data_IF_341361256513
#
_entry.id   IF_341361256513
#
_cell.length_a   1.000
_cell.length_b   1.000
_cell.length_c   1.000
_cell.angle_alpha   90.00
_cell.angle_beta   90.00
_cell.angle_gamma   90.00
#
_symmetry.space_group_name_H-M   'P 1'
#
loop_
_entity.id
_entity.type
_entity.pdbx_description
1 polymer ?
#
# COMPACT_ATOMS: atom_id res chain seq x y z
N UNK A 1 43.59 -1.57 -12.75
CA UNK A 1 42.47 -2.02 -13.92
C UNK A 1 41.52 -2.64 -12.21
N UNK A 2 41.48 -3.63 -11.67
CA UNK A 2 40.75 -4.40 -11.14
C UNK A 2 40.97 -3.23 -9.64
N UNK A 3 41.46 -2.98 -9.14
CA UNK A 3 41.10 -2.00 -7.54
C UNK A 3 40.77 -1.01 -8.18
N UNK A 4 40.61 -0.58 -8.98
CA UNK A 4 39.82 0.85 -9.38
C UNK A 4 38.02 0.46 -9.46
N UNK A 5 37.94 -0.81 -10.22
CA UNK A 5 36.81 -0.89 -10.16
C UNK A 5 36.31 -1.75 -8.48
N UNK A 6 36.87 -2.15 -7.66
CA UNK A 6 36.86 -2.79 -5.99
C UNK A 6 36.71 -1.11 -5.16
N UNK A 7 36.89 0.01 -5.69
CA UNK A 7 36.78 1.47 -5.09
C UNK A 7 35.40 2.16 -5.32
N UNK A 8 35.35 1.74 -6.73
CA UNK A 8 34.16 1.89 -7.31
C UNK A 8 32.86 1.65 -6.77
N UNK A 9 33.09 -0.06 -6.55
CA UNK A 9 31.66 -0.51 -5.71
C UNK A 9 31.47 -0.33 -4.45
N UNK A 10 32.82 -0.58 -3.44
CA UNK A 10 32.57 0.25 -2.38
C UNK A 10 31.91 1.46 -2.18
N UNK A 11 32.08 2.67 -2.95
CA UNK A 11 31.21 3.64 -3.05
C UNK A 11 30.42 3.74 -3.45
N UNK A 12 29.43 3.04 -4.68
CA UNK A 12 28.28 2.83 -4.93
C UNK A 12 27.63 2.08 -3.59
N UNK A 13 28.47 0.63 -3.24
CA UNK A 13 27.54 0.35 -2.10
C UNK A 13 27.40 1.34 -0.75
N UNK A 14 28.29 2.01 -0.67
CA UNK A 14 28.39 3.01 0.97
C UNK A 14 26.56 4.14 0.86
N UNK A 15 26.59 4.47 -1.01
CA UNK A 15 25.29 5.08 -1.06
C UNK A 15 24.22 4.33 -1.01
N UNK A 16 24.13 3.26 -1.41
CA UNK A 16 23.12 2.31 -1.42
C UNK A 16 22.76 1.86 0.04
N UNK A 17 24.01 1.54 1.11
CA UNK A 17 23.23 1.73 2.38
C UNK A 17 22.98 2.89 2.91
N UNK A 18 23.45 3.95 2.92
CA UNK A 18 22.73 5.20 3.24
C UNK A 18 21.04 4.99 3.00
N UNK A 19 20.91 4.82 1.65
CA UNK A 19 19.85 5.13 1.21
C UNK A 19 18.54 4.21 1.76
N UNK A 20 19.27 2.54 2.46
CA UNK A 20 18.43 1.89 3.31
C UNK A 20 18.59 2.24 4.32
N UNK A 21 19.08 3.07 5.36
CA UNK A 21 19.47 3.55 6.39
C UNK A 21 18.93 4.79 6.74
N UNK A 22 18.32 5.58 5.87
CA UNK A 22 17.92 6.58 5.86
C UNK A 22 16.76 6.44 5.88
N UNK A 23 15.66 5.43 5.52
CA UNK A 23 14.30 4.53 5.42
C UNK A 23 13.90 4.31 6.87
N UNK A 24 14.75 3.76 8.00
CA UNK A 24 14.62 3.27 9.05
C UNK A 24 14.95 4.31 10.30
N UNK A 25 15.74 5.73 10.45
CA UNK A 25 16.26 6.14 10.79
C UNK A 25 15.22 7.48 11.18
N UNK A 26 14.11 7.58 10.73
CA UNK A 26 13.18 8.37 11.82
C UNK A 26 12.74 8.11 12.96
N UNK A 27 12.87 8.12 14.24
CA UNK A 27 12.33 7.98 15.64
C UNK A 27 11.06 8.05 15.18
N UNK A 28 10.58 6.74 15.71
CA UNK A 28 9.55 6.50 15.64
C UNK A 28 8.60 7.25 16.85
N UNK A 29 7.91 8.22 16.80
CA UNK A 29 6.89 8.92 17.53
C UNK A 29 5.76 8.03 17.52
N UNK A 30 6.22 7.07 18.40
CA UNK A 30 4.89 6.00 18.65
C UNK A 30 3.39 6.69 18.65
N UNK A 31 3.34 8.24 19.67
CA UNK A 31 2.63 8.63 19.89
C UNK A 31 1.70 9.51 18.89
N UNK A 32 2.63 9.75 17.56
CA UNK A 32 2.04 10.61 16.38
C UNK A 32 1.33 9.53 15.40
N UNK A 33 -0.06 9.54 15.14
CA UNK A 33 -0.81 8.47 14.74
C UNK A 33 -1.57 9.99 14.48
N UNK A 34 -2.21 10.63 13.09
CA UNK A 34 -2.59 11.36 12.05
C UNK A 34 -3.88 10.75 11.57
N UNK A 35 -4.95 11.32 11.33
CA UNK A 35 -5.86 10.53 10.62
C UNK A 35 -5.32 10.03 9.19
N UNK A 36 -5.56 9.19 8.32
CA UNK A 36 -5.07 8.54 7.35
C UNK A 36 -6.10 8.25 6.37
N UNK A 37 -5.64 8.42 5.29
CA UNK A 37 -6.68 7.83 4.02
C UNK A 37 -5.90 7.24 3.02
N UNK A 38 -6.53 6.20 2.85
CA UNK A 38 -5.62 5.17 1.81
C UNK A 38 -6.72 5.19 0.41
N UNK A 39 -5.78 5.74 -0.35
CA UNK A 39 -6.67 5.43 -1.87
C UNK A 39 -6.27 4.06 -2.43
N UNK A 40 -7.30 3.47 -2.53
CA UNK A 40 -6.85 2.33 -3.11
C UNK A 40 -7.42 1.90 -4.85
N UNK A 41 -6.91 1.97 -5.74
CA UNK A 41 -7.70 1.51 -7.17
C UNK A 41 -7.09 0.69 -7.68
N UNK A 42 -8.35 0.01 -8.14
CA UNK A 42 -8.46 -1.70 -8.23
C UNK A 42 -8.90 -1.37 -9.93
N UNK A 43 -7.99 -2.61 -10.57
CA UNK A 43 -8.04 -3.05 -11.76
C UNK A 43 -7.91 -4.22 -12.18
N UNK A 44 -8.66 -4.88 -13.59
CA UNK A 44 -7.86 -6.22 -13.77
C UNK A 44 -8.20 -7.09 -12.68
N UNK A 45 -8.01 -8.34 -12.63
CA UNK A 45 -7.78 -9.72 -12.16
C UNK A 45 -6.57 -9.83 -11.03
N UNK A 46 -6.32 -9.20 -9.98
CA UNK A 46 -5.84 -9.13 -9.11
C UNK A 46 -6.09 -10.39 -7.53
N UNK A 47 -5.20 -11.81 -8.00
CA UNK A 47 -5.42 -13.16 -7.54
C UNK A 47 -4.76 -12.66 -5.83
N UNK A 48 -4.41 -11.61 -5.33
CA UNK A 48 -3.93 -11.07 -3.78
C UNK A 48 -5.03 -10.09 -3.97
N UNK A 49 -5.66 -9.79 -4.39
CA UNK A 49 -7.24 -8.57 -4.04
C UNK A 49 -7.22 -8.69 -2.53
N UNK A 50 -8.00 -10.05 -2.29
CA UNK A 50 -8.48 -10.67 -1.15
C UNK A 50 -7.63 -10.66 0.37
N UNK A 51 -6.21 -10.93 0.07
CA UNK A 51 -5.60 -11.02 1.04
C UNK A 51 -4.92 -9.53 1.48
N UNK A 52 -4.73 -8.87 0.25
CA UNK A 52 -5.11 -7.17 0.29
C UNK A 52 -5.65 -6.43 1.14
N UNK A 53 -6.96 -7.09 0.93
CA UNK A 53 -7.98 -6.58 1.47
C UNK A 53 -8.28 -6.60 3.05
N UNK A 54 -8.05 -7.92 3.21
CA UNK A 54 -8.05 -8.57 4.62
C UNK A 54 -7.20 -7.62 5.77
N UNK A 55 -5.63 -7.52 5.28
CA UNK A 55 -4.72 -6.59 5.73
C UNK A 55 -5.07 -5.56 5.88
N UNK A 56 -5.61 -4.81 4.80
CA UNK A 56 -5.58 -3.80 4.61
C UNK A 56 -6.97 -2.95 5.85
N UNK A 57 -7.98 -3.61 5.48
CA UNK A 57 -9.25 -3.13 6.08
C UNK A 57 -9.13 -4.18 8.03
N UNK A 58 -8.15 -4.89 8.30
CA UNK A 58 -8.02 -5.04 9.39
C UNK A 58 -6.94 -4.61 10.42
N UNK A 59 -6.43 -2.85 10.37
CA UNK A 59 -5.44 -2.45 10.46
C UNK A 59 -5.57 -1.50 11.99
N UNK A 60 -4.45 -2.21 13.02
CA UNK A 60 -4.45 -1.26 14.35
C UNK A 60 -4.31 0.09 14.45
N UNK A 61 -4.36 0.69 13.11
CA UNK A 61 -4.49 2.46 13.25
C UNK A 61 -5.19 2.92 13.23
N UNK A 62 -5.73 3.68 14.59
CA UNK A 62 -6.92 4.46 15.05
C UNK A 62 -7.60 5.06 14.10
N UNK A 63 -7.20 5.93 13.46
CA UNK A 63 -8.11 6.71 12.43
C UNK A 63 -7.76 6.74 10.91
N UNK A 64 -7.91 5.75 10.51
CA UNK A 64 -7.87 5.50 8.98
C UNK A 64 -9.21 5.57 8.11
N UNK A 65 -9.39 5.54 6.80
CA UNK A 65 -10.29 5.58 5.96
C UNK A 65 -9.69 5.02 4.74
N UNK A 66 -10.44 3.91 3.83
CA UNK A 66 -9.88 3.23 2.82
C UNK A 66 -11.18 3.64 1.70
N UNK A 67 -10.52 4.31 1.09
CA UNK A 67 -10.96 4.55 -0.50
C UNK A 67 -11.35 3.61 -1.53
N UNK A 68 -11.73 2.61 -1.59
CA UNK A 68 -11.63 1.95 -3.05
C UNK A 68 -12.00 2.72 -4.23
N UNK A 69 -11.23 2.71 -5.66
CA UNK A 69 -11.52 3.08 -6.37
C UNK A 69 -11.65 1.93 -7.67
N UNK A 70 -12.81 1.39 -7.88
CA UNK A 70 -12.95 0.82 -9.33
C UNK A 70 -13.01 1.52 -11.01
N UNK A 71 -12.16 1.04 -11.45
CA UNK A 71 -11.84 1.96 -12.60
C UNK A 71 -12.91 1.92 -13.55
N UNK A 72 -14.26 0.77 -13.85
CA UNK A 72 -14.94 0.63 -14.37
C UNK A 72 -16.42 -0.58 -13.97
N UNK A 73 -17.40 -0.87 -14.13
CA UNK A 73 -18.05 -1.99 -13.39
C UNK A 73 -18.07 -3.01 -13.93
N UNK A 74 -17.70 -3.03 -15.07
CA UNK A 74 -17.16 -3.89 -15.71
C UNK A 74 -16.03 -4.89 -14.94
N UNK A 75 -15.34 -4.17 -14.37
CA UNK A 75 -13.62 -4.51 -14.70
C UNK A 75 -13.90 -5.70 -13.58
N UNK A 76 -13.26 -6.55 -13.44
CA UNK A 76 -13.18 -8.12 -12.85
C UNK A 76 -13.16 -7.75 -11.18
N UNK A 77 -12.12 -6.66 -11.06
CA UNK A 77 -12.21 -6.51 -9.26
C UNK A 77 -13.67 -6.22 -8.69
N UNK A 78 -14.55 -5.49 -9.56
CA UNK A 78 -15.56 -4.87 -8.79
C UNK A 78 -16.15 -6.22 -8.30
N UNK A 79 -16.74 -7.52 -8.52
CA UNK A 79 -17.59 -8.36 -7.98
C UNK A 79 -16.72 -8.78 -6.57
N UNK A 80 -15.69 -8.79 -7.32
CA UNK A 80 -14.78 -9.74 -5.69
C UNK A 80 -15.20 -8.67 -4.67
N UNK A 81 -14.79 -7.09 -4.90
CA UNK A 81 -14.57 -6.07 -3.99
C UNK A 81 -16.06 -6.20 -3.12
N UNK A 82 -17.41 -6.29 -4.23
CA UNK A 82 -18.81 -5.81 -3.48
C UNK A 82 -18.97 -7.15 -2.24
N UNK A 83 -18.35 -8.19 -2.86
CA UNK A 83 -18.68 -9.51 -2.25
C UNK A 83 -18.01 -9.78 -0.89
N UNK A 84 -16.66 -9.22 -1.19
CA UNK A 84 -15.61 -8.96 -0.25
C UNK A 84 -16.82 -8.13 1.11
N UNK A 85 -16.91 -7.18 1.19
CA UNK A 85 -17.67 -6.18 1.67
C UNK A 85 -18.63 -6.47 2.37
N UNK A 86 -19.82 -6.99 1.13
CA UNK A 86 -20.70 -7.68 2.18
C UNK A 86 -21.15 -8.51 3.19
N UNK A 87 -19.96 -9.89 3.13
CA UNK A 87 -19.30 -10.56 3.96
C UNK A 87 -18.47 -9.90 5.42
N UNK A 88 -17.80 -8.75 5.08
CA UNK A 88 -17.20 -8.15 6.40
C UNK A 88 -17.65 -6.54 6.28
N UNK A 89 -18.37 -6.22 7.19
CA UNK A 89 -18.70 -4.77 7.32
C UNK A 89 -17.74 -4.37 8.22
N UNK A 90 -17.00 -3.47 6.90
CA UNK A 90 -16.27 -1.99 7.11
C UNK A 90 -16.41 -0.74 7.34
N UNK A 91 -16.30 -0.25 8.57
CA UNK A 91 -17.19 1.19 8.79
C UNK A 91 -16.37 2.30 8.11
N UNK A 92 -15.19 2.00 8.33
CA UNK A 92 -14.32 2.97 7.43
C UNK A 92 -14.02 2.44 6.15
N UNK A 93 -14.76 1.87 4.92
CA UNK A 93 -14.39 1.31 3.81
C UNK A 93 -15.50 2.25 3.05
N UNK A 94 -15.29 2.94 1.92
CA UNK A 94 -16.07 3.67 0.90
C UNK A 94 -15.88 2.52 -0.70
N UNK A 95 -16.55 2.99 -1.32
CA UNK A 95 -16.15 1.94 -2.72
C UNK A 95 -16.87 2.84 -3.81
N UNK A 96 -15.87 3.54 -4.57
CA UNK A 96 -16.71 4.48 -5.83
C UNK A 96 -15.67 4.22 -7.09
N UNK A 97 -16.65 3.83 -8.20
CA UNK A 97 -16.26 3.74 -9.30
C UNK A 97 -16.22 5.17 -10.05
N UNK A 98 -14.96 4.63 -11.06
CA UNK A 98 -14.79 5.99 -11.80
C UNK A 98 -15.72 5.80 -13.17
N UNK A 99 -16.65 6.90 -13.22
CA UNK A 99 -17.24 6.72 -14.66
C UNK A 99 -16.74 7.08 -15.31
N UNK A 100 -15.92 6.92 -16.52
CA UNK A 100 -15.14 7.05 -18.06
C UNK A 100 -16.35 6.88 -18.97
#
# INVERSE_FOLDING_TARGET
MLVYFGVMYLHWGKGCIRLYQEQGSQPERHDYQPRAVVLLSLRGHDPFLVNCLEGLLNQEYPEYAVKIIVDHVDDPAFPFVNQYLETHRHPHCQVSVLES
#
